data_IF_569815740801
#
_entry.id   IF_569815740801
#
_cell.length_a   1.000
_cell.length_b   1.000
_cell.length_c   1.000
_cell.angle_alpha   90.00
_cell.angle_beta   90.00
_cell.angle_gamma   90.00
#
_symmetry.space_group_name_H-M   'P 1'
#
loop_
_entity.id
_entity.type
_entity.pdbx_description
1 polymer ?
#
# COMPACT_ATOMS: atom_id res chain seq x y z
N UNK A 1 -5.89 13.42 -18.34
CA UNK A 1 -5.58 13.12 -16.90
C UNK A 1 -4.91 11.52 -17.44
N UNK A 2 -3.55 11.35 -16.39
CA UNK A 2 -2.67 10.53 -16.09
C UNK A 2 -3.14 9.70 -15.01
N UNK A 3 -3.10 7.89 -15.65
CA UNK A 3 -3.53 6.95 -14.79
C UNK A 3 -1.90 6.17 -14.63
N UNK A 4 -1.70 6.08 -13.15
CA UNK A 4 -0.23 5.89 -12.93
C UNK A 4 0.37 4.58 -12.72
N UNK A 5 -0.85 3.36 -12.75
CA UNK A 5 -0.10 2.28 -12.87
C UNK A 5 -1.19 1.32 -13.33
N UNK A 6 -1.41 1.08 -15.03
CA UNK A 6 -2.13 0.55 -15.71
C UNK A 6 -2.15 -1.31 -15.20
N UNK A 7 -0.82 -1.58 -15.25
CA UNK A 7 -0.53 -3.18 -14.93
C UNK A 7 -1.37 -3.67 -13.95
N UNK A 8 -0.77 -3.20 -12.69
CA UNK A 8 -2.01 -2.94 -11.45
C UNK A 8 -3.03 -3.18 -11.75
N UNK A 9 -4.01 -2.52 -12.07
CA UNK A 9 -5.22 -2.12 -12.67
C UNK A 9 -5.47 -3.45 -13.20
N UNK A 10 -4.60 -3.68 -14.32
CA UNK A 10 -5.02 -5.19 -15.27
C UNK A 10 -5.22 -6.12 -14.17
N UNK A 11 -3.97 -6.53 -13.63
CA UNK A 11 -3.52 -7.60 -12.74
C UNK A 11 -4.91 -7.96 -11.95
N UNK A 12 -5.39 -6.48 -11.06
CA UNK A 12 -6.59 -7.18 -9.88
C UNK A 12 -7.91 -7.57 -10.26
N UNK A 13 -8.10 -6.80 -11.89
CA UNK A 13 -9.04 -6.94 -12.57
C UNK A 13 -9.14 -8.80 -13.01
N UNK A 14 -7.98 -9.08 -13.13
CA UNK A 14 -7.80 -10.51 -13.79
C UNK A 14 -8.22 -11.40 -12.49
N UNK A 15 -7.50 -11.13 -11.21
CA UNK A 15 -7.61 -11.76 -10.04
C UNK A 15 -8.79 -11.30 -9.50
N UNK A 16 -9.98 -10.77 -9.96
CA UNK A 16 -11.23 -10.50 -9.07
C UNK A 16 -12.42 -11.04 -10.30
N UNK A 17 -11.85 -12.12 -11.36
CA UNK A 17 -12.49 -13.02 -12.06
C UNK A 17 -13.56 -13.86 -11.38
N UNK A 18 -14.93 -13.48 -11.37
CA UNK A 18 -15.84 -14.61 -10.44
C UNK A 18 -16.39 -13.95 -9.15
N UNK A 19 -15.40 -13.02 -8.52
CA UNK A 19 -15.43 -12.58 -7.16
C UNK A 19 -16.98 -11.40 -7.25
N UNK A 20 -18.42 -11.60 -6.80
CA UNK A 20 -19.21 -10.39 -6.54
C UNK A 20 -19.39 -9.88 -5.91
N UNK A 21 -18.56 -9.70 -4.97
CA UNK A 21 -18.36 -9.25 -3.26
C UNK A 21 -17.21 -8.04 -3.41
N UNK A 22 -16.52 -8.09 -4.95
CA UNK A 22 -15.31 -7.13 -4.75
C UNK A 22 -15.36 -5.81 -5.67
N UNK A 23 -15.51 -4.79 -5.80
CA UNK A 23 -15.24 -3.58 -6.55
C UNK A 23 -13.77 -3.08 -6.86
N UNK A 24 -13.37 -2.47 -8.24
CA UNK A 24 -12.46 -1.58 -8.55
C UNK A 24 -12.87 -0.66 -8.88
N UNK A 25 -12.12 0.43 -8.42
CA UNK A 25 -12.30 1.68 -8.67
C UNK A 25 -11.18 2.64 -8.97
N UNK A 26 -10.86 2.96 -9.98
CA UNK A 26 -9.79 3.53 -10.61
C UNK A 26 -9.76 5.42 -10.42
N UNK A 27 -8.82 5.60 -9.16
CA UNK A 27 -9.28 7.01 -8.80
C UNK A 27 -8.14 7.99 -9.52
N UNK A 28 -8.63 9.32 -9.87
CA UNK A 28 -7.62 10.18 -10.96
C UNK A 28 -6.37 10.15 -9.83
N UNK A 29 -4.82 10.27 -10.34
CA UNK A 29 -3.95 10.70 -9.49
C UNK A 29 -4.10 12.57 -9.72
N UNK A 30 -4.70 13.28 -8.31
CA UNK A 30 -4.88 14.41 -7.80
C UNK A 30 -4.65 14.29 -6.45
N UNK A 31 -3.44 14.63 -5.95
CA UNK A 31 -3.17 15.03 -4.62
C UNK A 31 -4.27 15.96 -4.01
N UNK A 32 -3.91 16.46 -2.71
CA UNK A 32 -4.29 15.59 -1.71
C UNK A 32 -5.24 14.59 -1.81
N UNK A 33 -4.67 13.17 -1.88
CA UNK A 33 -5.27 12.13 -1.95
C UNK A 33 -5.38 11.10 -0.55
N UNK A 34 -4.36 11.55 0.00
CA UNK A 34 -3.38 10.65 1.37
C UNK A 34 -4.57 11.12 2.65
N UNK A 35 -5.56 11.87 2.78
CA UNK A 35 -6.23 11.78 3.65
C UNK A 35 -7.27 10.52 3.65
N UNK A 36 -7.03 9.82 4.37
CA UNK A 36 -8.38 8.79 4.47
C UNK A 36 -9.73 9.23 4.58
N UNK A 37 -10.39 10.13 5.12
CA UNK A 37 -11.58 11.11 5.36
C UNK A 37 -12.09 11.29 3.63
N UNK A 38 -11.24 11.63 2.93
CA UNK A 38 -11.45 12.36 1.40
C UNK A 38 -11.21 11.11 0.30
N UNK A 39 -10.62 9.88 0.73
CA UNK A 39 -11.01 8.84 -0.02
C UNK A 39 -12.11 8.24 0.32
N UNK A 40 -12.56 7.99 1.89
CA UNK A 40 -14.08 7.77 2.35
C UNK A 40 -14.81 8.15 1.17
N UNK A 41 -14.88 9.55 1.49
CA UNK A 41 -16.16 10.22 0.50
C UNK A 41 -16.04 10.01 -0.78
N UNK A 42 -15.07 9.67 -1.47
CA UNK A 42 -15.07 9.93 -2.79
C UNK A 42 -15.45 8.39 -3.42
N UNK A 43 -15.40 7.35 -2.15
CA UNK A 43 -15.45 5.59 -2.58
C UNK A 43 -17.04 5.54 -1.95
N UNK A 44 -17.35 6.11 -0.95
CA UNK A 44 -18.50 6.05 -0.40
C UNK A 44 -19.49 6.65 -0.33
N UNK A 45 -19.58 8.56 -0.54
CA UNK A 45 -20.35 9.33 -0.21
C UNK A 45 -20.48 9.52 0.97
N UNK A 46 -20.07 9.18 1.79
CA UNK A 46 -20.27 9.57 3.30
C UNK A 46 -18.89 10.26 3.90
N UNK A 47 -19.14 11.42 4.71
CA UNK A 47 -17.98 12.06 5.21
C UNK A 47 -17.91 11.05 6.63
N UNK A 48 -16.62 11.36 6.91
CA UNK A 48 -16.07 11.00 8.13
C UNK A 48 -16.18 12.09 9.27
N UNK A 49 -17.01 12.57 10.00
CA UNK A 49 -17.39 13.62 11.04
C UNK A 49 -15.88 13.98 12.08
N UNK A 50 -15.86 14.96 12.33
CA UNK A 50 -14.76 15.96 12.71
C UNK A 50 -14.21 15.02 14.05
N UNK A 51 -12.98 14.88 14.16
CA UNK A 51 -12.55 14.29 15.43
C UNK A 51 -12.52 12.64 15.52
N UNK A 52 -13.59 11.82 14.55
CA UNK A 52 -14.31 10.57 14.85
C UNK A 52 -13.24 9.88 13.84
N UNK A 53 -13.17 8.39 13.79
CA UNK A 53 -12.56 7.10 13.36
C UNK A 53 -13.20 6.74 12.08
N UNK A 54 -12.83 6.41 11.32
CA UNK A 54 -13.57 5.75 10.14
C UNK A 54 -14.39 4.84 10.45
N UNK A 55 -14.18 3.82 11.25
CA UNK A 55 -14.53 2.76 12.02
C UNK A 55 -15.86 3.06 12.84
N UNK A 56 -16.03 4.25 12.62
CA UNK A 56 -17.62 4.68 13.52
C UNK A 56 -18.40 4.59 12.47
N UNK A 57 -18.25 4.78 11.29
CA UNK A 57 -19.29 4.88 10.10
C UNK A 57 -19.27 3.51 9.96
N UNK A 58 -18.66 2.27 10.02
CA UNK A 58 -18.21 1.12 9.85
C UNK A 58 -17.82 0.88 8.52
N UNK A 59 -16.63 1.65 8.49
CA UNK A 59 -15.37 1.72 7.27
C UNK A 59 -14.64 1.23 7.96
N UNK A 60 -13.71 -0.04 7.27
CA UNK A 60 -12.35 -0.15 7.14
C UNK A 60 -11.27 0.28 6.48
N UNK A 61 -10.49 1.05 6.61
CA UNK A 61 -9.57 1.35 5.10
C UNK A 61 -7.89 0.64 5.40
N UNK A 62 -7.86 -0.30 4.51
CA UNK A 62 -6.09 -0.87 4.82
C UNK A 62 -5.66 -0.46 3.68
N UNK A 63 -4.05 -0.41 4.14
CA UNK A 63 -3.18 -0.48 3.40
C UNK A 63 -2.77 -1.74 2.30
N UNK A 64 -2.63 -1.71 1.03
CA UNK A 64 -2.30 -2.88 0.49
C UNK A 64 -0.84 -3.85 1.03
N UNK A 65 -0.08 -3.66 1.37
CA UNK A 65 1.04 -4.28 2.44
C UNK A 65 0.37 -4.84 4.16
N UNK A 66 -0.24 -3.84 4.48
CA UNK A 66 -1.52 -4.81 5.55
C UNK A 66 -2.53 -5.80 5.49
N UNK A 67 -2.85 -5.89 4.60
CA UNK A 67 -3.75 -7.10 3.93
C UNK A 67 -2.70 -8.22 2.90
N UNK A 68 -1.53 -8.01 2.26
CA UNK A 68 -0.75 -8.63 2.00
C UNK A 68 0.19 -9.47 3.36
N UNK A 69 0.68 -8.65 4.27
CA UNK A 69 0.55 -9.31 5.67
C UNK A 69 -0.35 -10.08 6.31
N UNK A 70 -1.10 -9.82 6.29
CA UNK A 70 -2.60 -10.58 6.71
C UNK A 70 -2.67 -12.03 6.54
N UNK A 71 -2.75 -11.99 4.83
CA UNK A 71 -2.25 -13.22 3.62
C UNK A 71 -1.89 -14.18 4.54
N UNK A 72 -0.09 -13.28 4.37
CA UNK A 72 0.91 -14.47 4.72
C UNK A 72 0.70 -14.65 6.16
N UNK A 73 0.24 -14.39 7.15
CA UNK A 73 0.33 -14.88 8.31
C UNK A 73 -0.80 -15.64 8.52
N UNK A 74 -2.06 -15.48 8.37
CA UNK A 74 -3.11 -16.58 8.38
C UNK A 74 -3.25 -17.81 6.93
N UNK A 75 -3.06 -17.39 6.07
CA UNK A 75 -2.83 -18.27 5.03
C UNK A 75 -1.52 -19.31 5.20
N UNK A 76 -0.70 -18.65 4.93
CA UNK A 76 0.63 -19.23 5.11
C UNK A 76 1.23 -19.93 6.22
N UNK A 77 0.84 -19.23 7.32
CA UNK A 77 1.34 -19.42 8.82
C UNK A 77 2.95 -18.78 8.82
N UNK A 78 3.18 -17.66 7.74
CA UNK A 78 4.22 -16.54 7.85
C UNK A 78 4.02 -15.25 8.54
N UNK A 79 4.67 -15.29 9.52
CA UNK A 79 4.63 -13.99 10.31
C UNK A 79 5.31 -13.05 9.79
N UNK A 80 4.96 -11.51 9.97
CA UNK A 80 5.52 -10.50 9.60
C UNK A 80 6.94 -10.13 10.42
N UNK A 81 7.84 -11.01 8.83
CA UNK A 81 9.11 -11.27 9.35
C UNK A 81 10.17 -9.82 8.86
N UNK A 82 9.51 -9.36 7.29
CA UNK A 82 10.19 -8.47 6.63
C UNK A 82 9.08 -7.70 5.72
N UNK A 83 9.44 -6.58 5.44
CA UNK A 83 8.41 -5.53 4.41
C UNK A 83 8.70 -4.56 3.34
N UNK A 84 8.86 -4.64 2.54
CA UNK A 84 9.24 -3.98 1.36
C UNK A 84 9.18 -2.66 1.60
N UNK A 85 10.97 -1.75 1.62
CA UNK A 85 11.27 -1.09 1.32
C UNK A 85 11.47 -0.43 -0.01
N UNK A 86 11.22 1.00 -0.17
CA UNK A 86 11.68 1.72 -1.59
C UNK A 86 12.71 2.46 -1.18
N UNK A 87 14.29 1.93 -1.84
CA UNK A 87 15.55 2.83 -1.37
C UNK A 87 15.14 3.90 -2.78
N UNK A 88 15.14 5.27 -2.34
CA UNK A 88 15.51 6.01 -3.17
C UNK A 88 16.17 7.43 -2.89
N UNK A 89 16.71 8.70 -4.19
CA UNK A 89 17.81 9.08 -3.36
C UNK A 89 18.75 9.30 -4.74
N UNK A 90 19.38 10.83 -4.52
CA UNK A 90 20.32 11.10 -5.43
C UNK A 90 21.95 10.21 -5.46
N UNK A 91 21.92 9.91 -4.46
CA UNK A 91 23.34 9.41 -3.94
C UNK A 91 23.42 8.03 -4.00
N UNK A 92 21.91 7.26 -4.09
CA UNK A 92 21.99 5.65 -4.65
C UNK A 92 21.50 5.72 -6.09
N UNK A 93 22.51 4.81 -5.93
CA UNK A 93 23.04 4.52 -7.39
C UNK A 93 22.11 3.89 -8.37
N UNK A 94 21.27 2.78 -7.66
CA UNK A 94 20.26 2.10 -8.30
C UNK A 94 19.08 2.35 -7.39
N UNK A 95 17.71 2.78 -8.27
CA UNK A 95 16.45 2.56 -6.98
C UNK A 95 15.87 1.12 -7.23
N UNK A 96 15.63 0.70 -6.07
CA UNK A 96 14.86 -0.31 -6.55
C UNK A 96 14.36 -0.46 -4.99
N UNK A 97 13.20 -1.54 -5.42
CA UNK A 97 12.21 -2.44 -3.84
C UNK A 97 13.36 -3.77 -3.23
N UNK A 98 12.97 -3.35 -2.10
CA UNK A 98 14.07 -4.60 -0.88
C UNK A 98 13.21 -5.14 -0.12
N UNK A 99 13.21 -6.10 -0.17
CA UNK A 99 12.53 -6.90 1.63
C UNK A 99 13.51 -6.86 2.25
N UNK A 100 13.27 -5.65 3.46
CA UNK A 100 13.71 -5.73 4.88
C UNK A 100 13.04 -5.79 6.07
N UNK A 101 14.10 -6.62 7.20
CA UNK A 101 13.53 -7.43 8.01
C UNK A 101 12.77 -6.15 8.81
N UNK A 102 11.38 -6.49 9.46
CA UNK A 102 10.71 -5.67 9.83
C UNK A 102 11.52 -5.25 11.40
N UNK A 103 12.11 -6.10 11.86
CA UNK A 103 12.66 -5.70 13.38
C UNK A 103 14.18 -3.97 13.33
N UNK A 104 14.83 -4.66 12.35
CA UNK A 104 16.34 -4.27 12.12
C UNK A 104 15.95 -2.60 11.62
N UNK A 105 16.75 -1.45 12.27
CA UNK A 105 16.61 -0.30 12.43
C UNK A 105 17.95 -0.25 11.49
N UNK A 106 18.75 -0.59 11.44
CA UNK A 106 19.89 -0.99 10.82
C UNK A 106 19.85 -1.37 9.49
N UNK A 107 19.69 -1.14 7.68
CA UNK A 107 19.32 -1.81 6.81
C UNK A 107 20.98 -2.75 6.63
N UNK A 108 21.12 -3.40 6.30
CA UNK A 108 22.85 -4.07 6.11
C UNK A 108 22.81 -4.09 4.81
N UNK A 109 21.77 -3.92 4.19
CA UNK A 109 21.93 -3.74 2.59
C UNK A 109 22.63 -2.24 1.96
N UNK A 110 22.08 -1.33 2.82
CA UNK A 110 21.93 0.17 2.51
C UNK A 110 23.95 0.35 2.13
N UNK A 111 24.89 0.02 2.24
CA UNK A 111 26.18 -0.05 2.04
C UNK A 111 26.68 -0.84 0.59
N UNK A 112 25.10 -1.99 0.35
CA UNK A 112 25.59 -2.80 -0.95
C UNK A 112 24.82 -1.51 -1.99
N UNK A 113 24.64 -0.73 -1.60
CA UNK A 113 23.70 0.58 -2.38
C UNK A 113 24.82 1.50 -3.05
N UNK A 114 26.05 1.46 -2.58
CA UNK A 114 27.02 2.59 -3.06
C UNK A 114 26.88 3.72 -1.94
N UNK A 115 26.47 3.50 -1.35
CA UNK A 115 26.20 4.52 -0.14
C UNK A 115 27.55 4.29 1.49
N UNK A 116 28.52 5.18 1.10
CA UNK A 116 29.40 5.50 2.22
C UNK A 116 29.04 6.45 3.09
N UNK A 117 28.61 6.14 4.25
CA UNK A 117 28.55 6.69 4.97
C UNK A 117 29.31 8.41 5.57
#
# INVERSE_FOLDING_TARGET
MKITKPEAISAIRNALQGANDISIRVIPTKYPSGATKQLIYLLTGIEVPSGERSSSIGVLMQNVGTMFAIKRAVINDEPLIERVVTLTGNKIAEKRQLLGASWHTHFPNIERCGLSI
#
